data_IF_629931983585
#
_entry.id   IF_629931983585
#
_cell.length_a   1.000
_cell.length_b   1.000
_cell.length_c   1.000
_cell.angle_alpha   90.00
_cell.angle_beta   90.00
_cell.angle_gamma   90.00
#
_symmetry.space_group_name_H-M   'P 1'
#
loop_
_entity.id
_entity.type
_entity.pdbx_description
1 polymer ?
#
# COMPACT_ATOMS: atom_id res chain seq x y z
N UNK A 1 -19.60 5.80 -7.02
CA UNK A 1 -18.39 5.41 -7.57
C UNK A 1 -17.26 4.97 -8.26
N UNK A 2 -16.11 4.95 -8.32
CA UNK A 2 -15.15 4.72 -9.49
C UNK A 2 -15.14 3.24 -9.53
N UNK A 3 -14.94 3.18 -10.79
CA UNK A 3 -15.45 1.25 -11.38
C UNK A 3 -13.88 1.01 -10.64
N UNK A 4 -12.87 1.54 -10.68
CA UNK A 4 -11.50 0.70 -10.19
C UNK A 4 -11.48 0.67 -8.40
N UNK A 5 -12.20 1.05 -7.87
CA UNK A 5 -12.50 0.66 -6.08
C UNK A 5 -12.81 -0.70 -6.43
N UNK A 6 -14.27 -0.88 -7.39
CA UNK A 6 -14.63 -2.32 -7.53
C UNK A 6 -13.58 -3.63 -7.93
N UNK A 7 -12.63 -2.99 -8.81
CA UNK A 7 -11.54 -3.84 -8.91
C UNK A 7 -10.70 -4.85 -7.81
N UNK A 8 -10.63 -3.99 -7.58
CA UNK A 8 -9.17 -3.87 -6.73
C UNK A 8 -9.68 -4.80 -5.01
N UNK A 9 -11.02 -4.43 -4.63
CA UNK A 9 -11.62 -5.28 -4.11
C UNK A 9 -12.30 -6.71 -3.91
N UNK A 10 -13.00 -6.64 -5.07
CA UNK A 10 -14.03 -7.73 -5.26
C UNK A 10 -13.37 -7.92 -6.78
N UNK A 11 -12.26 -8.73 -6.83
CA UNK A 11 -11.83 -9.88 -7.80
C UNK A 11 -12.73 -10.85 -7.98
N UNK A 12 -12.13 -11.59 -9.15
CA UNK A 12 -13.12 -12.79 -9.41
C UNK A 12 -13.27 -14.09 -8.51
N UNK A 13 -14.74 -14.35 -7.47
CA UNK A 13 -14.63 -15.45 -6.86
C UNK A 13 -13.22 -16.70 -7.35
N UNK A 14 -12.77 -17.41 -8.32
CA UNK A 14 -12.66 -18.07 -8.59
C UNK A 14 -11.17 -18.05 -8.17
N UNK A 15 -10.54 -16.70 -8.54
CA UNK A 15 -9.35 -16.47 -8.27
C UNK A 15 -9.05 -16.18 -6.36
N UNK A 16 -10.09 -16.02 -5.50
CA UNK A 16 -10.14 -16.10 -4.28
C UNK A 16 -10.14 -17.94 -3.57
N UNK A 17 -10.85 -18.91 -4.28
CA UNK A 17 -10.44 -20.04 -4.40
C UNK A 17 -9.11 -20.23 -4.53
N UNK A 18 -8.43 -19.85 -5.24
CA UNK A 18 -6.98 -19.92 -5.79
C UNK A 18 -5.93 -19.76 -4.73
N UNK A 19 -6.28 -19.05 -3.84
CA UNK A 19 -5.98 -18.13 -2.96
C UNK A 19 -5.75 -16.82 -2.82
N UNK A 20 -6.21 -16.42 -3.60
CA UNK A 20 -6.71 -14.73 -4.09
C UNK A 20 -5.07 -13.82 -4.40
N UNK A 21 -4.90 -13.28 -2.83
CA UNK A 21 -3.54 -11.91 -3.05
C UNK A 21 -3.06 -12.62 -2.19
N UNK A 22 -2.72 -13.93 -1.51
CA UNK A 22 -1.40 -15.03 -0.82
C UNK A 22 -1.35 -15.95 -1.96
N UNK A 23 -2.14 -16.30 -3.30
CA UNK A 23 -1.03 -16.98 -4.29
C UNK A 23 -0.11 -15.87 -5.13
N UNK A 24 1.11 -16.76 -5.13
CA UNK A 24 2.03 -15.58 -5.59
C UNK A 24 2.17 -15.58 -7.34
N UNK A 25 0.96 -16.13 -7.89
CA UNK A 25 0.21 -15.94 -9.37
C UNK A 25 -0.63 -14.43 -9.22
N UNK A 26 -0.94 -14.38 -8.49
CA UNK A 26 -2.04 -13.09 -8.29
C UNK A 26 -1.48 -11.51 -8.85
N UNK A 27 -0.10 -11.70 -8.64
CA UNK A 27 0.75 -10.71 -9.42
C UNK A 27 0.61 -10.69 -11.01
N UNK A 28 0.42 -11.91 -11.66
CA UNK A 28 0.51 -12.00 -12.84
C UNK A 28 -0.49 -11.84 -13.50
N UNK A 29 -2.01 -12.05 -12.67
CA UNK A 29 -3.59 -12.19 -13.08
C UNK A 29 -3.87 -10.96 -13.10
N UNK A 30 -3.28 -10.25 -11.87
CA UNK A 30 -3.65 -8.99 -12.36
C UNK A 30 -2.94 -7.93 -13.65
N UNK A 31 -1.46 -8.51 -14.01
CA UNK A 31 -0.67 -7.82 -15.23
C UNK A 31 -2.11 -8.20 -16.23
N UNK A 32 -2.35 -9.61 -16.42
CA UNK A 32 -3.32 -9.87 -17.81
C UNK A 32 -4.64 -9.08 -17.88
N UNK A 33 -5.06 -8.91 -16.60
CA UNK A 33 -6.36 -7.96 -16.38
C UNK A 33 -5.92 -6.80 -16.93
N UNK A 34 -5.08 -5.85 -16.69
CA UNK A 34 -4.28 -4.55 -16.69
C UNK A 34 -3.88 -4.59 -18.69
N UNK A 35 -3.59 -5.58 -18.80
CA UNK A 35 -3.12 -5.55 -20.08
C UNK A 35 -4.58 -5.63 -21.23
N UNK A 36 -5.76 -5.96 -20.45
CA UNK A 36 -7.06 -6.57 -21.80
C UNK A 36 -7.13 -4.34 -21.88
N UNK A 37 -7.30 -3.98 -20.47
CA UNK A 37 -7.80 -2.75 -20.53
C UNK A 37 -7.08 -1.33 -20.71
N UNK A 38 -5.04 -2.01 -20.77
CA UNK A 38 -4.67 -1.08 -21.68
C UNK A 38 -4.65 -0.98 -22.83
N UNK A 39 -4.82 -2.33 -23.79
CA UNK A 39 -4.88 -2.19 -25.16
C UNK A 39 -5.70 -1.79 -25.10
N UNK A 40 -6.81 -2.04 -24.86
CA UNK A 40 -8.53 -1.06 -24.95
C UNK A 40 -8.39 0.53 -24.89
N UNK A 41 -7.64 1.18 -24.09
CA UNK A 41 -7.93 2.03 -23.67
C UNK A 41 -6.77 3.11 -23.63
N UNK A 42 -5.58 2.41 -24.06
CA UNK A 42 -4.50 3.37 -23.86
C UNK A 42 -4.04 4.18 -25.19
N UNK A 43 -5.48 3.95 -26.41
CA UNK A 43 -5.49 5.22 -27.28
C UNK A 43 -5.86 6.65 -27.06
N UNK A 44 -6.78 6.62 -25.50
CA UNK A 44 -7.06 7.58 -25.52
C UNK A 44 -7.11 8.16 -23.94
N UNK A 45 -6.09 7.57 -22.93
CA UNK A 45 -6.40 7.42 -21.49
C UNK A 45 -5.00 7.85 -21.66
N UNK A 46 -4.44 8.82 -20.91
CA UNK A 46 -3.22 8.83 -20.68
C UNK A 46 -2.45 8.51 -19.20
N UNK A 47 -3.35 8.88 -17.90
CA UNK A 47 -3.52 9.04 -16.50
C UNK A 47 -3.37 7.70 -16.04
N UNK A 48 -2.45 6.83 -15.78
CA UNK A 48 -3.06 5.41 -15.01
C UNK A 48 -2.54 5.10 -13.83
N UNK A 49 -3.31 4.77 -12.87
CA UNK A 49 -3.04 4.00 -11.54
C UNK A 49 -3.02 2.45 -11.88
N UNK A 50 -2.46 2.16 -11.07
CA UNK A 50 -1.80 0.72 -11.17
C UNK A 50 -3.27 0.25 -10.02
N UNK A 51 -2.90 0.75 -8.65
CA UNK A 51 -3.61 0.13 -7.70
C UNK A 51 -3.91 1.13 -6.78
N UNK A 52 -5.41 1.15 -6.55
CA UNK A 52 -5.54 1.89 -5.39
C UNK A 52 -6.10 1.58 -3.97
N UNK A 53 -6.05 2.11 -2.98
CA UNK A 53 -5.61 1.97 -1.66
C UNK A 53 -5.68 0.49 -1.32
N UNK A 54 -4.30 -0.25 -1.40
CA UNK A 54 -4.42 -1.93 -0.75
C UNK A 54 -4.42 -1.37 0.46
N UNK A 55 -4.74 -0.50 1.60
CA UNK A 55 -4.79 -0.46 3.20
C UNK A 55 -6.10 -0.74 3.09
N UNK A 56 -7.29 -0.46 2.05
CA UNK A 56 -8.58 -1.26 2.30
C UNK A 56 -8.68 -2.25 1.89
N UNK A 57 -8.58 -2.66 0.47
CA UNK A 57 -8.31 -4.18 0.24
C UNK A 57 -7.60 -5.21 1.34
N UNK A 58 -6.65 -5.09 1.15
CA UNK A 58 -5.38 -5.98 2.23
C UNK A 58 -6.06 -5.97 3.85
N UNK A 59 -6.10 -4.68 4.49
CA UNK A 59 -6.47 -3.86 5.93
C UNK A 59 -7.85 -4.39 6.03
N UNK A 60 -9.15 -3.88 5.55
CA UNK A 60 -9.91 -4.14 5.98
C UNK A 60 -10.35 -4.90 5.28
N UNK A 61 -9.70 -5.79 4.18
CA UNK A 61 -10.86 -7.22 3.64
C UNK A 61 -10.18 -8.30 4.42
N UNK A 62 -8.46 -8.39 5.03
CA UNK A 62 -8.16 -9.66 5.64
C UNK A 62 -7.41 -9.05 6.98
N UNK A 63 -7.20 -8.08 7.10
CA UNK A 63 -6.66 -7.93 8.88
C UNK A 63 -7.59 -7.60 9.89
N UNK A 64 -8.43 -6.67 9.48
CA UNK A 64 -9.85 -6.37 11.07
C UNK A 64 -11.21 -7.08 9.95
N UNK A 65 -11.14 -7.66 8.75
CA UNK A 65 -12.69 -8.53 8.27
C UNK A 65 -13.72 -7.31 8.11
N UNK A 66 -13.69 -6.44 8.17
CA UNK A 66 -14.58 -5.37 7.51
C UNK A 66 -15.26 -5.25 6.21
N UNK A 67 -14.45 -5.74 5.55
CA UNK A 67 -14.61 -6.15 3.74
C UNK A 67 -14.87 -7.55 3.48
N UNK A 68 -15.47 -7.48 2.19
CA UNK A 68 -15.37 -8.93 1.75
C UNK A 68 -13.49 -9.16 1.34
N UNK A 69 -12.86 -10.46 1.57
CA UNK A 69 -13.78 -11.37 1.95
C UNK A 69 -13.61 -11.72 3.86
N UNK A 70 -14.08 -11.18 3.99
CA UNK A 70 -14.07 -10.80 5.87
C UNK A 70 -13.31 -11.67 6.23
N UNK A 71 -12.44 -11.73 6.47
CA UNK A 71 -11.15 -12.71 6.53
C UNK A 71 -10.16 -11.65 8.02
N UNK A 72 -9.52 -12.93 8.37
CA UNK A 72 -8.17 -11.70 9.87
C UNK A 72 -7.26 -13.33 9.69
N UNK A 73 -6.42 -12.70 8.74
CA UNK A 73 -4.96 -13.37 8.90
C UNK A 73 -3.93 -13.03 9.91
N UNK A 74 -3.35 -13.67 9.80
CA UNK A 74 -1.87 -13.33 10.92
C UNK A 74 -0.88 -12.38 9.34
N UNK A 75 -0.34 -11.53 10.40
CA UNK A 75 1.11 -10.71 10.13
C UNK A 75 1.39 -11.26 8.58
N UNK A 76 2.33 -12.52 8.75
CA UNK A 76 2.84 -12.76 7.82
C UNK A 76 2.21 -12.45 6.73
N UNK A 77 0.83 -13.41 6.40
CA UNK A 77 0.15 -13.43 5.44
C UNK A 77 -0.55 -12.30 4.61
N UNK A 78 -0.66 -11.58 5.49
CA UNK A 78 -1.19 -9.59 5.10
C UNK A 78 0.68 -9.82 4.76
N UNK A 79 1.65 -9.45 5.23
CA UNK A 79 2.79 -9.09 4.77
C UNK A 79 2.78 -9.10 3.41
N UNK A 80 3.06 -10.60 3.08
CA UNK A 80 2.94 -11.61 2.08
C UNK A 80 2.17 -11.42 1.11
N UNK A 81 0.71 -10.91 0.94
CA UNK A 81 -0.09 -10.30 0.26
C UNK A 81 0.51 -9.21 -0.24
N UNK A 82 0.63 -8.55 0.57
CA UNK A 82 1.49 -7.16 0.49
C UNK A 82 2.16 -7.05 -0.53
N UNK A 83 3.33 -7.73 -0.33
CA UNK A 83 4.32 -8.22 -1.23
C UNK A 83 3.74 -8.75 -2.62
N UNK A 84 2.71 -9.30 -2.67
CA UNK A 84 2.67 -9.76 -3.89
C UNK A 84 1.82 -8.77 -5.01
N UNK A 85 1.25 -7.59 -4.09
CA UNK A 85 0.43 -6.61 -4.66
C UNK A 85 1.18 -5.56 -5.05
N UNK A 86 2.43 -5.82 -4.28
CA UNK A 86 3.45 -4.90 -4.83
C UNK A 86 4.34 -5.22 -6.03
N UNK A 87 4.46 -6.64 -6.27
CA UNK A 87 4.61 -6.97 -7.63
C UNK A 87 3.63 -6.67 -8.25
N UNK A 88 2.50 -6.90 -8.25
CA UNK A 88 1.53 -6.88 -9.35
C UNK A 88 1.57 -5.32 -9.55
N UNK A 89 1.80 -4.32 -9.35
CA UNK A 89 2.02 -2.67 -9.28
C UNK A 89 3.41 -2.61 -10.48
N UNK A 90 4.77 -3.23 -9.53
CA UNK A 90 5.50 -3.20 -10.73
C UNK A 90 5.93 -3.56 -12.29
N UNK A 91 5.32 -4.78 -11.81
CA UNK A 91 5.01 -5.73 -13.45
C UNK A 91 3.53 -4.86 -13.88
N UNK A 92 2.93 -3.99 -13.47
CA UNK A 92 1.94 -3.64 -14.36
C UNK A 92 2.22 -2.27 -14.83
N UNK A 93 3.10 -1.93 -14.00
CA UNK A 93 3.81 -0.37 -14.99
C UNK A 93 4.93 -0.35 -15.88
N UNK A 94 5.61 -1.87 -16.12
CA UNK A 94 6.53 -2.00 -17.36
C UNK A 94 5.59 -1.97 -18.03
N UNK A 95 4.56 -3.72 -17.60
CA UNK A 95 3.52 -3.77 -19.31
C UNK A 95 2.62 -2.20 -19.95
N UNK A 96 2.60 -1.55 -19.15
CA UNK A 96 2.04 -0.08 -19.36
C UNK A 96 2.92 0.33 -20.53
N UNK A 97 4.21 0.60 -19.98
CA UNK A 97 5.05 1.98 -20.63
C UNK A 97 5.46 0.75 -22.18
N UNK A 98 5.29 -0.70 -21.94
CA UNK A 98 5.56 -1.47 -22.93
C UNK A 98 4.20 -1.42 -24.29
N UNK A 99 3.18 -1.14 -23.99
CA UNK A 99 2.00 -1.74 -24.39
C UNK A 99 0.95 -0.87 -24.38
N UNK A 100 1.58 0.69 -24.25
CA UNK A 100 0.27 1.61 -24.21
C UNK A 100 0.91 2.63 -25.54
N UNK A 101 -0.43 2.96 -26.49
CA UNK A 101 -0.36 3.22 -27.58
C UNK A 101 -0.03 4.82 -27.55
N UNK A 102 -0.23 5.60 -26.25
CA UNK A 102 -0.24 6.95 -25.95
C UNK A 102 1.07 6.77 -24.98
N UNK A 103 2.36 7.94 -24.79
CA UNK A 103 3.37 7.42 -23.53
C UNK A 103 2.42 7.87 -22.10
N UNK A 104 2.42 6.58 -21.47
CA UNK A 104 1.40 6.76 -20.25
C UNK A 104 2.38 7.80 -19.21
N UNK A 105 1.27 8.47 -17.99
CA UNK A 105 1.89 8.64 -16.85
C UNK A 105 1.06 7.86 -16.00
N UNK A 106 2.02 7.06 -15.43
CA UNK A 106 1.70 5.96 -14.14
C UNK A 106 2.06 6.41 -12.58
N UNK A 107 1.09 6.42 -12.00
CA UNK A 107 1.02 6.24 -10.50
C UNK A 107 0.47 5.26 -9.85
N UNK A 108 0.57 5.77 -8.57
CA UNK A 108 -0.10 4.79 -7.26
C UNK A 108 -0.93 5.26 -6.57
N UNK A 109 -2.08 4.92 -6.30
CA UNK A 109 -3.10 6.10 -5.11
C UNK A 109 -3.05 4.99 -3.71
N UNK A 110 -2.26 5.93 -2.67
CA UNK A 110 -2.81 5.27 -1.13
C UNK A 110 -4.14 6.03 -0.84
N UNK A 111 -4.63 5.50 0.58
CA UNK A 111 -5.64 5.94 1.48
C UNK A 111 -4.63 6.45 2.35
N UNK A 112 -4.68 7.87 2.92
CA UNK A 112 -3.57 8.38 3.83
C UNK A 112 -4.48 9.41 4.83
N UNK A 113 -4.59 8.28 6.05
CA UNK A 113 -4.82 9.28 6.89
C UNK A 113 -3.88 10.49 7.38
N UNK A 114 -4.29 11.51 7.56
CA UNK A 114 -3.27 12.46 8.24
C UNK A 114 -3.33 12.62 9.61
N UNK A 115 -2.68 12.86 10.58
CA UNK A 115 -2.41 13.44 12.08
C UNK A 115 -2.48 14.89 11.87
N UNK A 116 -2.93 16.02 12.60
CA UNK A 116 -3.36 16.97 12.55
C UNK A 116 -2.59 17.45 14.18
N UNK A 117 -1.62 17.99 13.93
CA UNK A 117 -1.22 18.83 15.20
C UNK A 117 -2.39 20.01 16.16
N UNK A 118 -2.59 19.96 17.20
CA UNK A 118 -3.62 20.79 17.80
C UNK A 118 -2.83 21.94 18.10
N UNK A 119 -1.97 22.30 18.22
CA UNK A 119 -1.76 23.45 17.17
C UNK A 119 -0.34 24.03 17.15
N UNK A 120 0.27 24.82 16.80
CA UNK A 120 1.41 25.66 15.78
C UNK A 120 2.62 25.31 16.39
N UNK A 121 2.99 24.74 18.16
CA UNK A 121 4.26 24.38 18.66
C UNK A 121 4.91 23.36 17.75
N UNK A 122 6.39 23.71 18.07
CA UNK A 122 6.93 22.39 17.55
C UNK A 122 6.76 21.13 17.65
N UNK A 123 6.51 20.73 19.33
CA UNK A 123 6.25 19.81 19.81
C UNK A 123 4.73 19.27 19.59
N UNK A 124 4.02 19.54 19.34
CA UNK A 124 2.72 19.06 18.83
C UNK A 124 2.63 18.95 17.10
N UNK A 125 3.35 19.77 16.33
CA UNK A 125 3.87 18.78 15.14
C UNK A 125 4.62 18.06 14.74
N UNK A 126 5.93 18.02 15.66
CA UNK A 126 6.95 16.78 16.04
C UNK A 126 5.99 15.24 15.98
N UNK A 127 5.53 15.80 17.14
CA UNK A 127 3.80 14.73 17.63
C UNK A 127 2.98 13.92 16.30
N UNK A 128 2.63 14.94 15.83
CA UNK A 128 1.67 14.51 14.29
C UNK A 128 2.40 14.01 13.41
N UNK A 129 3.92 14.67 13.08
CA UNK A 129 4.10 13.93 12.58
C UNK A 129 4.73 12.26 12.65
N UNK A 130 5.09 12.24 13.83
CA UNK A 130 5.33 10.63 14.39
C UNK A 130 4.22 9.75 14.09
N UNK A 131 2.99 10.19 14.92
CA UNK A 131 1.76 9.54 14.85
C UNK A 131 1.68 9.11 13.02
N UNK A 132 1.69 10.13 12.43
CA UNK A 132 1.58 10.04 10.58
C UNK A 132 2.45 9.18 10.17
N UNK A 133 3.59 8.59 10.52
CA UNK A 133 4.50 7.54 10.08
C UNK A 133 4.97 6.39 11.33
N UNK A 134 3.83 6.67 12.50
CA UNK A 134 4.06 5.31 13.47
C UNK A 134 3.49 3.53 12.60
N UNK A 135 4.99 2.63 12.82
CA UNK A 135 4.62 1.57 12.21
C UNK A 135 4.29 0.66 13.75
N UNK A 136 3.13 -0.43 13.44
CA UNK A 136 3.03 -0.96 14.27
C UNK A 136 2.56 -2.65 13.69
N UNK A 137 2.90 -3.51 14.58
CA UNK A 137 2.57 -5.09 13.90
C UNK A 137 1.01 -5.19 13.72
N UNK A 138 0.20 -4.32 14.71
CA UNK A 138 -1.26 -4.85 14.43
C UNK A 138 -1.95 -4.13 13.32
N UNK A 139 -1.40 -2.62 12.67
CA UNK A 139 -1.68 -1.43 11.86
C UNK A 139 -0.87 -1.84 10.83
N UNK A 140 0.52 -2.43 10.41
CA UNK A 140 1.14 -1.65 9.42
C UNK A 140 0.50 -1.94 7.90
N UNK A 141 -0.55 -3.22 8.03
CA UNK A 141 -1.11 -3.04 6.53
C UNK A 141 -2.14 -1.53 6.19
N UNK A 142 -2.31 -0.48 7.41
CA UNK A 142 -2.96 0.54 6.86
C UNK A 142 -1.77 1.64 7.00
N UNK A 143 -0.56 1.55 7.04
CA UNK A 143 0.41 2.75 7.68
C UNK A 143 0.90 2.68 5.69
N UNK A 144 0.89 3.90 5.60
CA UNK A 144 1.67 4.49 4.40
C UNK A 144 3.01 3.89 4.07
N UNK A 145 4.03 4.07 4.82
CA UNK A 145 5.30 3.63 4.45
C UNK A 145 5.18 2.25 4.36
N UNK A 146 4.65 1.27 4.84
CA UNK A 146 4.45 0.15 4.27
C UNK A 146 4.27 -0.18 2.42
N UNK A 147 3.60 0.55 1.72
CA UNK A 147 3.33 0.44 0.50
C UNK A 147 4.00 1.49 0.22
N UNK A 148 4.04 2.78 0.08
CA UNK A 148 4.78 4.01 -0.31
C UNK A 148 6.60 3.84 -0.25
N UNK A 149 7.08 3.12 0.60
CA UNK A 149 8.28 3.19 0.59
C UNK A 149 8.85 2.10 -0.29
N UNK A 150 8.27 1.10 -0.64
CA UNK A 150 8.72 -0.39 -1.35
C UNK A 150 9.22 0.38 -3.04
N UNK A 151 7.85 1.22 -3.18
CA UNK A 151 7.56 2.03 -4.30
C UNK A 151 8.56 3.34 -4.83
N UNK A 152 8.82 4.01 -3.81
CA UNK A 152 9.46 4.80 -3.63
C UNK A 152 11.03 5.44 -3.64
N UNK A 153 11.56 4.17 -2.45
CA UNK A 153 12.83 4.04 -2.07
C UNK A 153 13.52 2.90 -2.27
N UNK A 154 13.11 1.63 -2.80
CA UNK A 154 12.90 0.68 -3.21
C UNK A 154 13.31 -0.18 -1.81
N UNK A 155 12.76 -0.04 -0.96
CA UNK A 155 12.88 -1.22 0.21
C UNK A 155 12.06 -0.66 1.37
N UNK A 156 11.71 -1.79 1.91
CA UNK A 156 10.51 -1.47 3.16
C UNK A 156 10.86 -0.76 4.31
N UNK A 157 9.97 -0.10 4.77
CA UNK A 157 10.32 1.00 6.19
C UNK A 157 11.19 -0.49 6.91
N UNK A 158 12.67 0.71 7.71
CA UNK A 158 13.63 -0.10 8.68
C UNK A 158 12.74 -0.46 9.74
N UNK A 159 11.70 -0.27 10.29
CA UNK A 159 11.06 0.01 11.37
C UNK A 159 10.23 -1.77 11.25
N UNK A 160 9.80 -1.61 9.98
CA UNK A 160 9.07 -3.30 9.85
C UNK A 160 9.86 -4.19 9.49
N UNK A 161 10.91 -4.13 9.39
CA UNK A 161 12.34 -5.57 10.15
C UNK A 161 12.63 -5.76 11.30
N UNK A 162 12.48 -4.46 11.86
CA UNK A 162 12.20 -4.89 13.45
C UNK A 162 11.26 -5.54 14.25
N UNK A 163 9.79 -4.51 13.72
CA UNK A 163 8.69 -5.33 14.21
C UNK A 163 8.08 -6.53 14.12
N UNK A 164 8.29 -6.92 12.39
CA UNK A 164 7.60 -7.76 11.78
C UNK A 164 8.76 -9.17 12.27
N UNK A 165 10.31 -9.11 11.74
CA UNK A 165 10.39 -10.29 12.50
C UNK A 165 10.83 -11.67 10.96
N UNK A 166 10.21 -12.52 11.66
CA UNK A 166 10.45 -13.60 10.96
C UNK A 166 8.90 -13.44 10.06
N UNK A 167 7.94 -12.37 10.23
CA UNK A 167 6.85 -12.15 9.64
C UNK A 167 6.49 -11.36 8.24
N UNK A 168 7.87 -10.78 7.94
CA UNK A 168 8.36 -10.31 6.80
C UNK A 168 7.90 -11.19 5.58
N UNK A 169 7.74 -10.52 4.41
CA UNK A 169 7.27 -11.28 3.30
C UNK A 169 8.77 -11.80 2.15
N UNK A 170 8.19 -12.81 1.80
CA UNK A 170 9.48 -13.73 0.96
C UNK A 170 10.03 -13.05 -0.18
N UNK A 171 10.90 -11.79 0.40
CA UNK A 171 11.71 -10.94 -0.88
C UNK A 171 12.35 -12.09 -1.98
N UNK A 172 12.14 -12.00 -2.78
CA UNK A 172 13.16 -12.78 -4.09
C UNK A 172 14.21 -11.79 -4.57
N UNK A 173 15.34 -12.08 -4.76
CA UNK A 173 16.43 -11.34 -5.45
C UNK A 173 15.71 -10.65 -7.04
N UNK A 174 15.45 -9.22 -7.17
CA UNK A 174 15.29 -8.68 -7.97
C UNK A 174 13.92 -7.94 -7.83
N UNK A 175 12.79 -8.43 -6.90
CA UNK A 175 11.49 -8.07 -6.21
C UNK A 175 11.68 -6.49 -5.90
N UNK A 176 12.42 -5.96 -5.37
CA UNK A 176 12.38 -4.65 -4.55
C UNK A 176 12.88 -3.65 -5.91
N UNK A 177 13.45 -4.17 -6.89
CA UNK A 177 13.82 -3.55 -8.27
C UNK A 177 12.51 -3.23 -9.54
N UNK A 178 12.21 -4.82 -9.10
CA UNK A 178 10.82 -4.57 -9.95
C UNK A 178 9.27 -3.91 -9.52
N UNK A 179 9.46 -3.72 -7.77
CA UNK A 179 8.58 -2.85 -7.41
C UNK A 179 8.73 -1.42 -7.70
N UNK A 180 9.83 -0.88 -7.43
CA UNK A 180 10.27 0.20 -7.66
C UNK A 180 10.72 1.07 -8.84
N UNK A 181 9.78 0.24 -10.04
CA UNK A 181 9.97 0.99 -11.34
C UNK A 181 9.67 2.65 -11.35
N UNK A 182 9.98 3.37 -11.68
CA UNK A 182 9.94 4.72 -11.71
C UNK A 182 8.45 5.05 -11.95
N UNK A 183 7.81 5.94 -11.23
CA UNK A 183 6.43 6.65 -11.36
C UNK A 183 6.47 8.07 -11.95
N UNK A 184 5.64 8.32 -12.19
CA UNK A 184 5.24 10.03 -13.08
C UNK A 184 4.40 10.43 -11.73
N UNK A 185 3.66 10.06 -11.32
CA UNK A 185 2.97 10.98 -9.98
C UNK A 185 2.73 10.07 -8.95
N UNK A 186 2.11 10.73 -7.61
CA UNK A 186 1.71 10.26 -6.31
C UNK A 186 0.20 10.61 -6.25
N UNK A 187 -0.24 9.11 -6.18
CA UNK A 187 -1.85 9.87 -6.11
C UNK A 187 -2.06 9.76 -4.36
N UNK A 188 -3.23 10.57 -3.58
CA UNK A 188 -3.25 10.06 -2.41
C UNK A 188 -4.92 10.41 -2.43
N UNK A 189 -5.63 9.72 -1.58
CA UNK A 189 -6.88 9.64 -0.79
C UNK A 189 -6.95 10.18 0.32
N UNK A 190 -7.80 11.11 0.88
CA UNK A 190 -7.40 11.99 2.03
C UNK A 190 -8.88 12.32 2.17
N UNK A 191 -9.79 11.31 3.38
CA UNK A 191 -11.08 11.89 3.66
C UNK A 191 -11.03 12.67 4.78
N UNK A 192 -9.86 12.16 5.80
CA UNK A 192 -10.36 13.23 7.03
C UNK A 192 -8.91 12.76 7.66
N UNK A 193 -8.75 14.23 8.78
CA UNK A 193 -7.60 13.92 9.39
C UNK A 193 -7.74 13.74 10.80
N UNK A 194 -6.83 13.08 11.71
CA UNK A 194 -7.21 13.15 12.86
C UNK A 194 -7.03 13.87 14.01
N UNK A 195 -7.36 14.79 14.70
CA UNK A 195 -6.97 16.08 15.76
C UNK A 195 -6.70 14.95 16.78
N UNK A 196 -5.36 15.34 17.47
CA UNK A 196 -4.74 15.01 18.54
C UNK A 196 -5.79 15.21 19.64
N UNK A 197 -6.27 14.67 20.38
CA UNK A 197 -6.63 15.07 21.69
C UNK A 197 -6.33 15.35 23.09
N UNK A 198 -4.91 14.59 23.06
CA UNK A 198 -4.21 14.09 24.50
C UNK A 198 -3.06 14.73 24.67
N UNK A 199 -2.27 15.67 25.39
CA UNK A 199 -1.06 15.75 25.17
C UNK A 199 -0.68 14.66 26.26
N UNK A 200 -1.14 13.84 27.23
CA UNK A 200 -0.94 13.42 28.01
C UNK A 200 -0.12 12.10 27.69
N UNK A 201 -0.56 11.75 26.47
CA UNK A 201 -0.49 10.05 25.94
C UNK A 201 1.26 10.17 25.60
N UNK A 202 1.70 11.61 25.42
CA UNK A 202 3.04 11.53 24.68
C UNK A 202 3.98 10.93 25.33
N UNK A 203 4.13 11.42 26.93
CA UNK A 203 5.10 10.56 27.69
C UNK A 203 6.22 9.52 26.82
N UNK A 204 5.07 8.05 26.60
CA UNK A 204 5.64 7.08 26.49
C UNK A 204 6.34 7.26 24.66
N UNK A 205 6.13 8.32 23.89
CA UNK A 205 6.97 8.32 23.01
C UNK A 205 8.27 8.63 22.99
N UNK A 206 8.31 9.89 24.37
CA UNK A 206 10.06 10.30 24.82
C UNK A 206 10.87 9.13 25.22
N UNK A 207 10.15 8.37 25.66
CA UNK A 207 11.08 7.36 26.40
C UNK A 207 11.85 6.57 25.01
N UNK A 208 11.49 6.51 23.87
CA UNK A 208 12.22 5.68 22.74
C UNK A 208 12.83 6.49 22.29
N UNK A 209 13.13 7.54 22.37
CA UNK A 209 13.87 8.34 21.34
C UNK A 209 15.16 9.13 22.59
N UNK A 210 15.72 8.28 23.60
CA UNK A 210 16.90 8.57 24.20
C UNK A 210 18.12 7.44 23.97
N UNK A 211 18.04 6.35 23.34
CA UNK A 211 18.42 5.80 23.30
C UNK A 211 19.20 5.72 21.74
N UNK A 212 19.95 6.59 21.16
CA UNK A 212 21.08 6.61 20.06
C UNK A 212 22.15 6.91 20.51
#
# INVERSE_FOLDING_TARGET
>A
GSEMCIRDRDYPYALHQKGGWLNPDSSDWFVDYAKVVVDALSDRVTYWMTINEPQVFIGCGYAIGKFAPFQKLPARDLAQMSHNVLLAHGKTVKMIRECAKKAPKIGFAFSTPCTTPTDNSPLAIEIARQKSFAFTRERFAFETAWWADPIFLGDYPQDAYSVLKSDMPNIKEGDMELISQPVDFYGVNIYYSQAEENPVSYTHLRAHETVL
#
